data_IF_436068461450
#
_entry.id   IF_436068461450
#
_cell.length_a   1.000
_cell.length_b   1.000
_cell.length_c   1.000
_cell.angle_alpha   90.00
_cell.angle_beta   90.00
_cell.angle_gamma   90.00
#
_symmetry.space_group_name_H-M   'P 1'
#
loop_
_entity.id
_entity.type
_entity.pdbx_description
1 polymer ?
#
# COMPACT_ATOMS: atom_id res chain seq x y z
N UNK A 1 1.30 6.45 19.28
CA UNK A 1 1.55 5.62 18.64
C UNK A 1 0.66 6.37 17.44
N UNK A 2 1.27 6.94 16.07
CA UNK A 2 0.63 7.46 15.10
C UNK A 2 -0.51 6.50 14.56
N UNK A 3 0.09 5.62 14.24
CA UNK A 3 -0.93 4.67 13.27
C UNK A 3 -2.21 4.00 13.91
N UNK A 4 -2.04 3.69 15.94
CA UNK A 4 -3.19 3.76 16.34
C UNK A 4 -3.78 4.37 16.89
N UNK A 5 -3.55 5.60 16.56
CA UNK A 5 -4.24 6.68 17.22
C UNK A 5 -5.01 7.35 16.19
N UNK A 6 -4.05 6.91 14.85
CA UNK A 6 -5.51 7.62 13.17
C UNK A 6 -6.27 6.42 12.59
N UNK A 7 -6.01 5.33 13.67
CA UNK A 7 -7.59 4.89 12.84
C UNK A 7 -8.23 4.16 14.08
N UNK A 8 -7.95 4.61 15.33
CA UNK A 8 -9.15 4.02 16.75
C UNK A 8 -10.35 4.02 16.68
N UNK A 9 -10.85 4.84 15.82
CA UNK A 9 -12.28 5.35 15.79
C UNK A 9 -12.99 4.28 14.81
N UNK A 10 -11.94 3.52 14.55
CA UNK A 10 -12.77 2.40 13.62
C UNK A 10 -12.39 1.26 13.35
N UNK A 11 -12.74 0.95 14.95
CA UNK A 11 -12.04 -0.31 15.84
C UNK A 11 -11.20 -1.11 15.21
N UNK A 12 -9.93 -1.14 15.32
CA UNK A 12 -9.29 -2.40 14.48
C UNK A 12 -8.96 -3.38 15.27
N UNK A 13 -9.46 -4.42 14.40
CA UNK A 13 -9.13 -5.79 15.40
C UNK A 13 -7.87 -6.61 14.22
N UNK A 14 -7.04 -7.62 14.76
CA UNK A 14 -5.94 -8.41 13.93
C UNK A 14 -6.60 -9.09 13.03
N UNK A 15 -6.51 -9.27 11.86
CA UNK A 15 -7.09 -9.68 10.62
C UNK A 15 -6.61 -11.68 10.60
N UNK A 16 -5.13 -11.68 10.95
CA UNK A 16 -4.59 -12.70 11.03
C UNK A 16 -4.63 -13.75 12.25
N UNK A 17 -5.57 -13.27 13.07
CA UNK A 17 -5.94 -14.36 14.28
C UNK A 17 -7.03 -14.65 14.52
N UNK A 18 -7.33 -16.02 15.02
CA UNK A 18 -8.64 -16.28 15.11
C UNK A 18 -9.29 -15.79 16.14
N UNK A 19 -8.63 -15.19 17.01
CA UNK A 19 -9.07 -14.42 18.35
C UNK A 19 -9.62 -13.28 17.77
N UNK A 20 -9.03 -12.46 17.27
CA UNK A 20 -9.12 -10.87 16.39
C UNK A 20 -8.88 -9.69 17.74
N UNK A 21 -8.27 -10.04 18.54
CA UNK A 21 -7.79 -8.90 19.07
C UNK A 21 -8.09 -7.22 18.92
N UNK A 22 -8.17 -6.73 19.35
CA UNK A 22 -8.14 -5.07 19.28
C UNK A 22 -6.88 -4.91 19.01
N UNK A 23 -6.15 -4.08 18.28
CA UNK A 23 -4.74 -3.47 17.62
C UNK A 23 -4.95 -2.74 19.04
N UNK A 24 -3.50 -3.31 19.74
CA UNK A 24 -2.70 -2.53 20.65
C UNK A 24 -1.31 -2.73 20.28
N UNK A 25 -0.94 -1.01 19.42
CA UNK A 25 0.71 -1.05 19.30
C UNK A 25 1.31 -0.12 20.41
N UNK A 26 1.94 -1.07 20.85
CA UNK A 26 2.96 -0.21 21.98
C UNK A 26 4.61 -0.27 21.19
N UNK A 27 5.49 0.71 21.57
CA UNK A 27 6.58 0.77 21.75
C UNK A 27 7.59 -0.46 21.04
N UNK A 28 7.32 -1.25 22.21
CA UNK A 28 8.28 -2.61 21.93
C UNK A 28 7.79 -3.81 21.38
N UNK A 29 5.89 -3.21 20.89
CA UNK A 29 5.45 -4.58 19.76
C UNK A 29 5.64 -4.28 18.42
N UNK A 30 5.79 -3.07 18.65
CA UNK A 30 6.23 -2.36 16.67
C UNK A 30 7.56 -2.77 16.63
N UNK A 31 8.62 -2.76 17.70
CA UNK A 31 10.08 -3.31 17.43
C UNK A 31 9.90 -4.61 16.41
N UNK A 32 9.12 -5.03 16.76
CA UNK A 32 8.74 -6.90 16.12
C UNK A 32 8.26 -6.82 14.68
N UNK A 33 7.25 -5.62 14.80
CA UNK A 33 6.78 -5.87 13.85
C UNK A 33 6.77 -5.75 12.27
N UNK A 34 6.93 -7.13 11.43
CA UNK A 34 7.16 -6.38 10.02
C UNK A 34 5.77 -5.95 9.20
N UNK A 35 4.71 -6.37 9.10
CA UNK A 35 3.46 -6.00 8.64
C UNK A 35 2.48 -6.44 9.67
N UNK A 36 1.50 -5.42 9.66
CA UNK A 36 0.33 -4.97 10.52
C UNK A 36 -1.09 -5.68 9.26
N UNK A 37 -1.94 -5.88 9.63
CA UNK A 37 -2.90 -6.98 8.99
C UNK A 37 -4.04 -6.40 9.80
N UNK A 38 -5.01 -5.58 9.78
CA UNK A 38 -6.16 -5.73 10.77
C UNK A 38 -7.47 -5.34 9.70
N UNK A 39 -8.80 -5.86 10.22
CA UNK A 39 -9.80 -5.23 9.51
C UNK A 39 -10.62 -3.77 10.43
N UNK A 40 -10.90 -3.17 10.12
CA UNK A 40 -11.59 -2.15 10.76
C UNK A 40 -13.14 -2.11 10.19
N UNK A 41 -13.54 -0.90 10.86
CA UNK A 41 -15.49 -0.73 10.28
C UNK A 41 -15.17 -0.21 8.75
N UNK A 42 -14.52 0.23 8.23
CA UNK A 42 -14.32 0.82 6.80
C UNK A 42 -13.34 0.02 6.01
N UNK A 43 -13.41 -1.61 6.31
CA UNK A 43 -12.91 -2.13 6.32
C UNK A 43 -11.04 -2.79 6.08
N UNK A 44 -10.85 -3.39 5.26
CA UNK A 44 -9.20 -4.37 5.53
C UNK A 44 -8.05 -3.05 5.15
N UNK A 45 -6.95 -3.00 6.46
CA UNK A 45 -5.91 -2.21 5.91
C UNK A 45 -4.52 -2.91 6.63
N UNK A 46 -4.01 -2.95 5.64
CA UNK A 46 -2.60 -3.59 5.51
C UNK A 46 -1.61 -2.81 5.47
N UNK A 47 -0.75 -2.95 6.45
CA UNK A 47 0.71 -1.79 6.52
C UNK A 47 1.72 -3.01 6.28
N UNK A 48 2.72 -2.93 5.57
CA UNK A 48 3.52 -3.60 5.29
C UNK A 48 4.75 -3.03 5.10
N UNK A 49 6.09 -3.42 5.53
CA UNK A 49 7.29 -3.04 5.83
C UNK A 49 8.02 -3.22 4.45
N UNK A 50 7.48 -4.00 3.27
CA UNK A 50 8.14 -4.36 2.26
C UNK A 50 6.72 -4.52 0.89
N UNK A 51 7.20 -3.84 0.05
CA UNK A 51 6.42 -4.13 -0.84
C UNK A 51 6.95 -5.42 -1.71
N UNK A 52 6.97 -6.27 -2.04
CA UNK A 52 7.54 -7.57 -2.83
C UNK A 52 7.92 -6.63 -4.51
N UNK A 53 8.98 -7.22 -4.90
CA UNK A 53 8.89 -6.81 -6.29
C UNK A 53 9.43 -4.77 -6.31
N UNK A 54 9.31 -4.30 -5.45
CA UNK A 54 9.78 -3.17 -5.19
C UNK A 54 10.88 -2.68 -4.39
N UNK A 55 10.29 -3.00 -2.98
CA UNK A 55 11.43 -2.87 -1.97
C UNK A 55 10.86 -2.23 -0.57
N UNK A 56 11.35 -1.73 -0.05
CA UNK A 56 11.23 -1.21 1.30
C UNK A 56 10.48 0.40 1.13
N UNK A 57 10.02 0.87 2.48
CA UNK A 57 9.48 2.41 2.09
C UNK A 57 9.84 3.23 1.57
N UNK A 58 11.48 3.21 1.25
CA UNK A 58 12.04 4.71 0.39
C UNK A 58 11.77 4.40 -0.99
N UNK A 59 12.10 3.12 -1.12
CA UNK A 59 11.87 2.76 -2.99
C UNK A 59 10.44 2.88 -2.93
N UNK A 60 9.67 2.82 -2.50
CA UNK A 60 8.12 2.76 -2.77
C UNK A 60 7.43 4.19 -2.75
N UNK A 61 7.97 4.97 -1.84
CA UNK A 61 8.18 6.21 -2.05
C UNK A 61 8.56 6.98 -2.72
N UNK A 62 9.80 6.83 -3.41
CA UNK A 62 11.09 7.33 -4.87
C UNK A 62 10.12 6.84 -5.63
N UNK A 63 9.05 6.06 -5.44
CA UNK A 63 8.20 5.24 -7.40
C UNK A 63 6.85 5.93 -6.93
N UNK A 64 6.46 6.47 -5.84
CA UNK A 64 4.85 7.07 -5.82
C UNK A 64 4.64 8.16 -6.64
N UNK A 65 3.56 8.42 -7.06
CA UNK A 65 3.16 9.68 -7.29
C UNK A 65 1.64 10.42 -6.31
N UNK A 66 1.92 12.18 -6.42
CA UNK A 66 1.39 12.71 -5.46
C UNK A 66 -0.05 12.68 -6.22
N UNK A 67 -1.38 11.80 -5.33
CA UNK A 67 -2.63 12.31 -6.34
C UNK A 67 -3.28 13.07 -5.44
N UNK A 68 -4.54 14.25 -5.94
CA UNK A 68 -5.39 15.05 -4.94
C UNK A 68 -6.41 13.71 -4.95
N UNK A 69 -6.74 13.63 -2.77
CA UNK A 69 -8.09 12.94 -2.67
C UNK A 69 -8.50 13.93 -2.08
N UNK A 70 -10.47 13.89 -1.68
CA UNK A 70 -10.81 14.53 -1.00
C UNK A 70 -10.83 14.90 0.26
N UNK A 71 -10.20 14.03 0.82
CA UNK A 71 -9.53 13.54 2.20
C UNK A 71 -7.80 14.71 2.59
N UNK A 72 -7.41 15.31 0.98
CA UNK A 72 -6.25 15.45 1.11
C UNK A 72 -5.10 14.59 -0.02
N UNK A 73 -4.00 15.11 -0.42
CA UNK A 73 -3.11 14.85 -1.09
C UNK A 73 -2.65 13.47 -0.75
N UNK A 74 -2.48 12.25 -1.18
CA UNK A 74 -1.99 11.17 -0.78
C UNK A 74 -0.81 10.65 -1.93
N UNK A 75 0.40 9.73 -1.79
CA UNK A 75 1.01 9.30 -2.61
C UNK A 75 0.90 8.11 -2.90
N UNK A 76 0.45 7.61 -4.07
CA UNK A 76 0.05 6.19 -4.85
C UNK A 76 1.55 5.92 -5.54
N UNK A 77 1.07 4.84 -5.20
CA UNK A 77 2.51 3.67 -6.41
C UNK A 77 2.04 4.35 -7.97
N UNK A 78 3.39 4.78 -8.60
CA UNK A 78 3.43 4.92 -10.10
C UNK A 78 3.27 3.57 -10.73
N UNK A 79 2.51 3.57 -12.09
CA UNK A 79 2.13 2.87 -12.70
C UNK A 79 3.06 1.70 -13.09
N UNK A 80 4.08 2.08 -13.12
CA UNK A 80 5.19 1.02 -13.56
C UNK A 80 6.04 0.09 -12.34
N UNK A 81 6.01 0.48 -11.05
CA UNK A 81 6.20 0.15 -9.80
C UNK A 81 5.21 -0.85 -9.27
N UNK A 82 3.65 -0.15 -9.84
CA UNK A 82 2.41 -1.14 -9.79
C UNK A 82 2.41 -2.25 -10.36
N UNK A 83 3.10 -2.17 -11.61
CA UNK A 83 3.19 -3.37 -12.55
C UNK A 83 3.95 -4.38 -12.05
N UNK A 84 5.19 -4.13 -11.51
CA UNK A 84 6.81 -4.99 -10.76
C UNK A 84 6.02 -5.53 -9.62
N UNK A 85 5.45 -4.54 -8.81
CA UNK A 85 4.56 -5.08 -7.58
C UNK A 85 3.49 -6.45 -8.07
N UNK A 86 2.96 -6.56 -9.06
CA UNK A 86 1.89 -7.15 -9.35
C UNK A 86 2.05 -8.07 -9.87
N UNK A 87 3.51 -8.25 -10.42
CA UNK A 87 4.43 -9.57 -11.69
C UNK A 87 4.74 -9.96 -10.35
N UNK A 88 5.41 -9.76 -9.19
CA UNK A 88 6.35 -10.31 -8.51
C UNK A 88 5.23 -11.40 -7.45
N UNK A 89 3.83 -11.02 -7.16
CA UNK A 89 2.83 -11.28 -6.72
C UNK A 89 2.58 -12.96 -7.33
N UNK A 90 2.47 -12.87 -8.32
CA UNK A 90 2.13 -14.50 -9.32
C UNK A 90 0.89 -14.79 -9.19
N UNK A 91 0.03 -14.32 -8.43
CA UNK A 91 -1.56 -14.70 -7.86
C UNK A 91 -1.79 -14.77 -9.15
N UNK A 92 -3.36 -15.12 -9.61
CA UNK A 92 -4.14 -15.71 -11.07
C UNK A 92 -4.79 -14.14 -11.08
N UNK A 93 -5.21 -13.36 -9.80
CA UNK A 93 -5.61 -11.92 -10.06
C UNK A 93 -4.79 -11.17 -10.41
N UNK A 94 -3.35 -11.08 -10.03
CA UNK A 94 -2.61 -10.10 -10.35
C UNK A 94 -1.82 -10.49 -11.61
N UNK A 95 -2.43 -11.47 -12.29
CA UNK A 95 -1.68 -11.70 -13.59
C UNK A 95 -3.00 -10.65 -14.49
N UNK A 96 -4.13 -10.64 -14.25
CA UNK A 96 -5.25 -10.17 -14.89
C UNK A 96 -4.89 -8.71 -14.61
N UNK A 97 -4.43 -7.96 -13.85
CA UNK A 97 -4.61 -6.70 -13.12
C UNK A 97 -2.76 -6.30 -13.86
N UNK A 98 -1.76 -6.65 -13.96
CA UNK A 98 -1.03 -7.09 -14.68
C UNK A 98 -0.94 -6.30 -15.98
N UNK A 99 -1.52 -6.98 -17.15
CA UNK A 99 -2.57 -7.11 -17.90
C UNK A 99 -3.10 -5.75 -18.57
N UNK A 100 -4.13 -5.49 -17.43
CA UNK A 100 -4.78 -4.17 -17.79
C UNK A 100 -4.26 -3.15 -17.36
N UNK A 101 -3.33 -3.37 -16.60
CA UNK A 101 -2.08 -2.17 -16.37
C UNK A 101 -1.30 -1.67 -17.31
N UNK A 102 -0.74 -2.70 -17.58
CA UNK A 102 0.49 -2.67 -19.11
C UNK A 102 -0.70 -1.85 -20.41
N UNK A 103 -1.97 -1.95 -20.37
CA UNK A 103 -2.89 -1.52 -21.46
C UNK A 103 -3.05 0.11 -21.32
N UNK A 104 -3.09 0.72 -19.51
CA UNK A 104 -3.40 1.98 -19.14
C UNK A 104 -2.14 2.19 -19.60
N UNK A 105 -0.98 2.04 -19.33
CA UNK A 105 0.61 2.47 -19.65
C UNK A 105 0.64 2.86 -20.68
N UNK A 106 0.05 1.96 -21.64
CA UNK A 106 -0.01 2.02 -23.13
C UNK A 106 -0.95 3.13 -23.71
N UNK A 107 -1.93 3.63 -22.94
CA UNK A 107 -3.02 4.91 -23.03
C UNK A 107 -2.32 6.09 -22.82
N UNK A 108 -1.26 5.88 -21.82
CA UNK A 108 -1.22 7.40 -21.09
C UNK A 108 -0.22 8.16 -22.15
N UNK A 109 -0.52 9.34 -22.33
CA UNK A 109 0.67 10.56 -22.68
C UNK A 109 1.95 10.40 -22.48
N UNK A 110 2.95 10.77 -23.07
CA UNK A 110 4.21 10.64 -22.73
C UNK A 110 4.76 11.77 -21.86
N UNK A 111 5.17 11.86 -20.62
CA UNK A 111 4.87 13.27 -20.21
C UNK A 111 6.00 14.01 -21.23
N UNK A 112 5.31 15.39 -21.00
CA UNK A 112 5.94 16.11 -21.58
C UNK A 112 7.58 16.33 -21.73
N UNK A 113 8.58 16.60 -22.42
CA UNK A 113 9.89 16.74 -22.59
C UNK A 113 10.09 17.98 -21.34
N UNK A 114 11.41 17.48 -20.44
CA UNK A 114 11.45 18.42 -19.55
C UNK A 114 12.20 19.53 -19.80
N UNK A 115 11.40 21.03 -19.78
CA UNK A 115 11.57 22.28 -20.03
C UNK A 115 13.98 22.29 -19.55
N UNK A 116 14.38 22.66 -20.72
CA UNK A 116 16.14 22.80 -20.40
C UNK A 116 16.10 23.27 -19.52
#
# INVERSE_FOLDING_TARGET
MRLQEAIADLHPVHRMSPARPPLRLTPDTCAGLRNVYVDTDWGQLDCLDEVLGVGSYEKVLAQSVDVPLPAGPCRILGIDALIKAKEAMKRPRDREAVLQLRAIRQRRPSPPPARP
#
